data_IF_381396059856
#
_entry.id   IF_381396059856
#
_cell.length_a   1.000
_cell.length_b   1.000
_cell.length_c   1.000
_cell.angle_alpha   90.00
_cell.angle_beta   90.00
_cell.angle_gamma   90.00
#
_symmetry.space_group_name_H-M   'P 1'
#
loop_
_entity.id
_entity.type
_entity.pdbx_description
1 polymer ?
#
# COMPACT_ATOMS: atom_id res chain seq x y z
N UNK A 1 -14.11 -79.85 16.10
CA UNK A 1 -12.88 -79.02 15.28
C UNK A 1 -13.02 -77.58 15.04
N UNK A 2 -12.11 -76.71 15.05
CA UNK A 2 -11.81 -75.26 14.81
C UNK A 2 -13.26 -74.64 14.33
N UNK A 3 -13.59 -73.75 15.49
CA UNK A 3 -13.56 -72.81 15.58
C UNK A 3 -13.10 -71.37 14.69
N UNK A 4 -14.21 -70.37 14.32
CA UNK A 4 -13.80 -69.34 13.22
C UNK A 4 -12.89 -68.35 13.78
N UNK A 5 -11.62 -67.77 13.22
CA UNK A 5 -11.06 -66.76 13.42
C UNK A 5 -11.25 -65.45 12.88
N UNK A 6 -11.86 -64.49 13.88
CA UNK A 6 -12.28 -62.86 13.60
C UNK A 6 -11.19 -62.14 13.31
N UNK A 7 -11.51 -61.38 11.95
CA UNK A 7 -10.55 -60.81 11.55
C UNK A 7 -10.44 -59.48 12.21
N UNK A 8 -8.97 -58.77 12.07
CA UNK A 8 -8.49 -57.35 12.32
C UNK A 8 -7.78 -56.90 11.63
N UNK A 9 -8.48 -56.13 10.42
CA UNK A 9 -7.95 -55.45 9.79
C UNK A 9 -8.08 -53.61 9.78
N UNK A 10 -7.17 -53.61 10.00
CA UNK A 10 -6.54 -52.37 10.49
C UNK A 10 -6.72 -50.82 9.22
N UNK A 11 -7.50 -50.14 9.95
CA UNK A 11 -7.98 -49.10 9.23
C UNK A 11 -7.06 -47.48 9.56
N UNK A 12 -5.96 -47.48 8.26
CA UNK A 12 -5.25 -47.17 7.69
C UNK A 12 -6.12 -45.81 7.12
N UNK A 13 -5.99 -45.02 8.14
CA UNK A 13 -6.58 -43.55 7.42
C UNK A 13 -5.60 -42.80 6.23
N UNK A 14 -5.75 -43.17 5.29
CA UNK A 14 -4.61 -42.02 4.16
C UNK A 14 -5.12 -41.10 3.91
N UNK A 15 -4.25 -40.28 4.99
CA UNK A 15 -4.30 -38.48 4.90
C UNK A 15 -3.73 -38.37 3.13
N UNK A 16 -4.92 -37.99 2.29
CA UNK A 16 -5.05 -37.49 1.04
C UNK A 16 -4.19 -35.84 1.58
N UNK A 17 -3.08 -35.62 1.52
CA UNK A 17 -2.39 -34.20 0.49
C UNK A 17 -3.19 -33.91 -0.46
N UNK A 18 -3.84 -32.85 0.11
CA UNK A 18 -4.64 -32.23 -1.35
C UNK A 18 -3.49 -31.06 -1.16
N UNK A 19 -2.94 -30.96 -2.30
CA UNK A 19 -1.88 -30.23 -3.02
C UNK A 19 -3.19 -29.12 -3.49
N UNK A 20 -3.44 -27.99 -2.09
CA UNK A 20 -4.39 -26.66 -2.44
C UNK A 20 -3.30 -26.02 -3.06
N UNK A 21 -3.35 -26.00 -4.58
CA UNK A 21 -3.02 -25.01 -5.22
C UNK A 21 -3.38 -23.59 -4.93
N UNK A 22 -2.28 -23.15 -4.10
CA UNK A 22 -2.75 -21.53 -3.45
C UNK A 22 -2.79 -20.83 -4.66
N UNK A 23 -4.16 -20.57 -5.12
CA UNK A 23 -4.21 -19.66 -6.17
C UNK A 23 -3.84 -17.97 -5.54
N UNK A 24 -3.04 -17.85 -6.10
CA UNK A 24 -2.24 -16.27 -6.00
C UNK A 24 -3.79 -15.95 -6.86
N UNK A 25 -4.94 -15.28 -6.00
CA UNK A 25 -5.62 -14.80 -6.71
C UNK A 25 -4.72 -13.46 -6.60
N UNK A 26 -4.92 -12.70 -7.71
CA UNK A 26 -3.96 -10.99 -7.70
C UNK A 26 -4.74 -10.27 -7.40
N UNK A 27 -5.33 -9.68 -5.99
CA UNK A 27 -5.56 -9.02 -5.35
C UNK A 27 -6.37 -7.54 -6.48
N UNK A 28 -7.84 -7.67 -7.15
CA UNK A 28 -8.19 -7.01 -7.92
C UNK A 28 -7.79 -5.54 -7.14
N UNK A 29 -6.77 -4.97 -8.40
CA UNK A 29 -6.31 -3.09 -7.74
C UNK A 29 -7.85 -2.49 -7.46
N UNK A 30 -8.36 -2.78 -6.46
CA UNK A 30 -9.50 -1.73 -5.92
C UNK A 30 -9.01 -0.55 -6.16
N UNK A 31 -10.06 -0.10 -7.44
CA UNK A 31 -9.73 1.42 -7.76
C UNK A 31 -10.13 2.11 -6.44
N UNK A 32 -9.13 3.18 -5.91
CA UNK A 32 -10.01 3.82 -4.97
C UNK A 32 -11.10 4.53 -5.21
N UNK A 33 -11.98 4.40 -3.84
CA UNK A 33 -13.27 5.05 -3.84
C UNK A 33 -12.85 6.71 -3.75
N UNK A 34 -14.21 7.79 -4.20
CA UNK A 34 -13.52 9.05 -3.33
C UNK A 34 -13.89 9.34 -2.09
N UNK A 35 -14.36 8.57 -1.42
CA UNK A 35 -14.06 8.78 0.56
C UNK A 35 -12.55 7.65 0.60
N UNK A 36 -11.79 7.15 0.12
CA UNK A 36 -10.40 7.03 0.14
C UNK A 36 -9.26 7.96 -0.06
N UNK A 37 -9.77 9.17 -0.72
CA UNK A 37 -8.95 10.00 -1.31
C UNK A 37 -9.48 11.08 -0.28
N UNK A 38 -8.75 12.58 0.03
CA UNK A 38 -9.53 13.56 0.79
C UNK A 38 -9.27 14.77 -0.60
N UNK A 39 -9.10 14.44 -1.48
CA UNK A 39 -9.21 15.55 -2.29
C UNK A 39 -9.52 15.15 -3.83
N UNK A 40 -10.39 15.11 -4.60
CA UNK A 40 -9.75 14.31 -6.19
C UNK A 40 -9.89 16.00 -7.01
N UNK A 41 -8.65 15.92 -7.98
CA UNK A 41 -8.61 16.75 -8.83
C UNK A 41 -8.24 18.16 -8.31
N UNK A 42 -7.47 18.18 -7.43
CA UNK A 42 -6.39 19.42 -6.65
C UNK A 42 -5.75 20.08 -7.74
N UNK A 43 -6.24 20.95 -8.17
CA UNK A 43 -5.87 22.42 -8.68
C UNK A 43 -4.50 22.88 -7.96
N UNK A 44 -3.49 22.32 -8.30
CA UNK A 44 -1.90 23.01 -7.33
C UNK A 44 -1.00 22.57 -8.38
N UNK A 45 -0.15 23.76 -7.84
CA UNK A 45 1.82 23.14 -8.31
C UNK A 45 1.92 22.41 -7.27
N UNK A 46 2.31 20.99 -7.85
CA UNK A 46 2.76 19.90 -6.57
C UNK A 46 4.40 19.72 -7.03
N UNK A 47 5.14 19.87 -5.53
CA UNK A 47 6.43 19.50 -5.43
C UNK A 47 7.08 18.52 -4.36
N UNK A 48 8.07 18.01 -4.96
CA UNK A 48 8.30 16.62 -3.83
C UNK A 48 9.01 16.80 -2.57
N UNK A 49 8.38 16.58 -1.25
CA UNK A 49 8.85 16.67 -0.58
C UNK A 49 9.98 16.12 0.11
N UNK A 50 11.06 17.02 0.57
CA UNK A 50 12.68 17.01 1.04
C UNK A 50 13.24 16.10 2.07
N UNK A 51 12.55 15.42 2.79
CA UNK A 51 12.70 15.02 4.05
C UNK A 51 12.67 13.47 3.85
N UNK A 52 13.28 12.59 2.32
CA UNK A 52 13.16 11.22 1.87
C UNK A 52 11.85 10.29 2.02
N UNK A 53 10.63 11.33 1.79
CA UNK A 53 9.49 10.24 1.77
C UNK A 53 9.86 9.58 0.45
N UNK A 54 10.22 10.56 -0.86
CA UNK A 54 10.27 9.18 -1.88
C UNK A 54 11.60 8.89 -1.93
N UNK A 55 11.46 7.77 -2.77
CA UNK A 55 12.20 6.69 -2.74
C UNK A 55 12.54 6.04 -4.44
N UNK A 56 13.52 5.10 -4.61
CA UNK A 56 14.19 4.61 -5.76
C UNK A 56 13.81 3.70 -5.98
N UNK A 57 13.53 2.64 -6.50
CA UNK A 57 13.33 1.55 -6.59
C UNK A 57 13.12 0.50 -8.21
N UNK A 58 14.21 0.03 -8.96
CA UNK A 58 14.40 -0.93 -10.22
C UNK A 58 14.02 0.04 -11.05
N UNK A 59 14.91 1.56 -11.01
CA UNK A 59 14.75 2.47 -12.05
C UNK A 59 13.64 3.58 -12.14
N UNK A 60 12.52 3.02 -11.29
CA UNK A 60 11.27 4.04 -10.71
C UNK A 60 12.12 5.04 -9.46
N UNK A 61 11.55 5.97 -10.04
CA UNK A 61 11.65 7.36 -9.28
C UNK A 61 10.05 7.58 -8.31
N UNK A 62 9.73 7.23 -7.57
CA UNK A 62 8.28 7.81 -6.69
C UNK A 62 8.89 8.53 -5.89
N UNK A 63 7.75 9.53 -5.92
CA UNK A 63 7.65 10.82 -5.17
C UNK A 63 6.76 10.85 -4.15
N UNK A 64 6.28 11.25 -3.02
CA UNK A 64 5.61 12.14 -2.65
C UNK A 64 5.64 13.61 -2.56
N UNK A 65 4.66 14.25 -3.04
CA UNK A 65 4.68 15.56 -3.56
C UNK A 65 3.85 16.53 -2.64
N UNK A 66 3.77 17.61 -1.98
CA UNK A 66 2.69 18.24 -1.60
C UNK A 66 2.35 19.94 -2.60
N UNK A 67 1.16 20.09 -2.35
CA UNK A 67 0.96 21.16 -3.26
C UNK A 67 1.53 22.14 -2.36
N UNK A 68 1.74 22.90 -3.44
CA UNK A 68 2.98 24.20 -3.15
C UNK A 68 2.26 25.35 -2.41
N UNK A 69 1.12 25.44 -2.73
CA UNK A 69 0.20 27.12 -2.44
C UNK A 69 -0.43 27.11 -1.08
N UNK A 70 -0.99 25.89 -0.37
CA UNK A 70 -1.45 25.63 0.88
C UNK A 70 -0.56 24.29 1.67
N UNK A 71 0.10 23.68 0.97
CA UNK A 71 1.14 22.36 1.46
C UNK A 71 -0.49 21.74 2.27
N UNK A 72 -1.62 21.45 2.25
CA UNK A 72 -3.08 20.63 2.89
C UNK A 72 -2.25 19.11 2.02
N UNK A 73 -2.20 19.44 0.66
CA UNK A 73 -2.64 17.89 0.16
C UNK A 73 -1.09 17.67 -0.23
N UNK A 74 -1.28 16.20 0.19
CA UNK A 74 0.35 15.05 -0.64
C UNK A 74 -0.63 13.99 -1.66
N UNK A 75 0.36 14.02 -3.01
CA UNK A 75 -0.05 12.51 -3.48
C UNK A 75 0.93 11.94 -3.91
N UNK A 76 1.63 11.01 -4.78
CA UNK A 76 2.34 10.02 -4.89
C UNK A 76 2.40 10.45 -6.43
N UNK A 77 3.55 10.49 -6.77
CA UNK A 77 4.17 10.52 -8.64
C UNK A 77 4.81 9.29 -8.89
N UNK A 78 4.94 8.47 -9.67
CA UNK A 78 6.47 7.79 -10.45
C UNK A 78 6.72 8.80 -11.52
N UNK A 79 7.44 9.46 -10.82
CA UNK A 79 8.14 11.06 -11.39
C UNK A 79 9.27 10.71 -12.92
N UNK A 80 9.87 9.25 -13.53
CA UNK A 80 10.62 8.90 -13.82
C UNK A 80 11.02 6.52 -14.04
N UNK A 81 10.39 6.28 -15.02
CA UNK A 81 10.89 5.24 -15.27
C UNK A 81 9.98 4.43 -15.10
N UNK A 82 8.42 4.68 -14.66
CA UNK A 82 7.10 4.26 -14.84
C UNK A 82 7.03 3.03 -16.37
N UNK A 83 7.20 1.80 -15.63
CA UNK A 83 6.11 0.40 -16.69
C UNK A 83 4.88 0.36 -16.50
N UNK A 84 4.18 -0.22 -17.83
CA UNK A 84 3.16 -1.26 -17.67
C UNK A 84 2.95 -2.01 -16.66
N UNK A 85 2.00 -2.08 -15.75
CA UNK A 85 1.54 -2.77 -14.56
C UNK A 85 2.41 -2.13 -13.21
N UNK A 86 2.94 -1.42 -13.48
CA UNK A 86 3.38 -0.33 -12.04
C UNK A 86 1.64 0.05 -11.72
N UNK A 87 1.84 -0.07 -10.05
CA UNK A 87 0.74 0.39 -9.42
C UNK A 87 1.06 1.33 -7.96
N UNK A 88 0.37 2.66 -8.26
CA UNK A 88 0.65 3.85 -6.94
C UNK A 88 -0.33 3.74 -6.30
N UNK A 89 -0.43 4.24 -5.36
CA UNK A 89 -0.98 4.96 -4.32
C UNK A 89 -0.62 5.72 -2.83
N UNK A 90 -1.14 6.22 -2.31
CA UNK A 90 -0.93 7.05 -0.94
C UNK A 90 -1.48 6.77 0.43
N UNK A 91 -0.82 6.33 1.18
CA UNK A 91 -1.41 6.19 2.58
C UNK A 91 -1.50 7.47 3.10
N UNK A 92 -2.43 7.52 4.37
CA UNK A 92 -2.42 8.36 5.25
C UNK A 92 -3.02 8.18 6.80
N UNK A 93 -2.40 8.70 7.35
CA UNK A 93 -2.76 7.71 9.05
C UNK A 93 -4.01 8.55 9.39
N UNK A 94 -4.69 7.78 10.64
CA UNK A 94 -5.53 7.89 10.61
C UNK A 94 -5.63 9.33 11.85
N UNK A 95 -4.48 8.86 13.18
CA UNK A 95 -4.33 9.60 13.99
C UNK A 95 -3.39 11.31 13.07
N UNK A 96 -3.86 12.83 14.20
CA UNK A 96 -3.27 13.63 13.35
C UNK A 96 -1.96 13.75 14.27
N UNK A 97 -1.06 14.95 13.61
CA UNK A 97 0.12 15.34 14.17
C UNK A 97 0.66 16.26 14.05
N UNK A 98 -0.85 17.26 14.81
CA UNK A 98 -0.77 18.48 14.73
C UNK A 98 0.02 19.46 15.54
N UNK A 99 1.18 18.83 15.92
CA UNK A 99 2.56 19.40 16.44
C UNK A 99 3.78 18.91 15.86
N UNK A 100 3.50 18.39 15.11
CA UNK A 100 4.65 17.70 14.15
C UNK A 100 4.90 17.52 13.11
N UNK A 101 6.03 18.06 12.25
CA UNK A 101 6.32 18.19 11.01
C UNK A 101 7.35 17.23 10.84
N UNK A 102 7.82 16.79 8.98
CA UNK A 102 8.47 16.26 8.70
C UNK A 102 8.45 14.33 9.31
N UNK A 103 9.41 13.45 9.26
CA UNK A 103 9.23 12.30 8.82
C UNK A 103 8.64 11.59 10.25
N UNK A 104 7.69 10.85 10.39
CA UNK A 104 7.49 10.13 11.59
C UNK A 104 7.63 8.65 11.03
N UNK A 105 7.96 7.70 12.34
CA UNK A 105 7.74 6.11 12.65
C UNK A 105 6.67 5.49 12.21
N UNK A 106 6.97 4.56 11.59
CA UNK A 106 5.79 3.62 11.00
C UNK A 106 4.70 3.80 12.41
N UNK A 107 5.12 2.92 13.37
CA UNK A 107 4.63 2.67 14.72
C UNK A 107 3.89 3.86 14.97
N UNK A 108 4.63 4.70 14.86
CA UNK A 108 3.52 6.11 15.58
C UNK A 108 2.24 6.48 14.13
N UNK A 109 2.28 6.66 12.69
CA UNK A 109 1.55 6.73 11.89
C UNK A 109 0.63 5.37 11.43
N UNK A 110 1.28 4.20 12.48
CA UNK A 110 0.08 2.78 11.74
C UNK A 110 -0.67 2.31 13.14
N UNK A 111 -0.73 2.97 14.59
CA UNK A 111 -0.92 2.55 15.84
C UNK A 111 -2.28 2.31 15.41
N UNK A 112 -3.14 2.93 15.14
CA UNK A 112 -4.80 2.39 15.07
C UNK A 112 -5.11 2.45 13.51
N UNK A 113 -3.90 1.91 12.33
CA UNK A 113 -4.27 1.67 10.75
C UNK A 113 -4.16 3.33 9.73
N UNK A 114 -4.74 2.68 8.99
CA UNK A 114 -4.25 4.08 7.98
C UNK A 114 -5.09 3.85 6.48
N UNK A 115 -5.86 4.97 6.07
CA UNK A 115 -6.72 4.87 4.71
C UNK A 115 -5.64 4.55 3.19
N UNK A 116 -6.21 3.88 2.45
CA UNK A 116 -5.40 3.87 0.95
C UNK A 116 -5.83 4.80 0.08
N UNK A 117 -5.23 5.73 -0.45
CA UNK A 117 -5.60 6.36 -1.35
C UNK A 117 -5.06 5.76 -3.17
N UNK A 118 -5.89 4.96 -3.98
CA UNK A 118 -5.18 4.10 -4.64
C UNK A 118 -5.61 2.45 -4.46
N UNK A 119 -4.83 1.46 -5.04
CA UNK A 119 -3.91 1.64 -6.34
C UNK A 119 -4.56 2.72 -7.67
N UNK A 120 -3.57 3.51 -8.08
CA UNK A 120 -3.85 3.86 -9.59
C UNK A 120 -2.83 3.35 -10.65
N UNK A 121 -2.89 2.85 -11.78
CA UNK A 121 -2.50 2.46 -12.80
C UNK A 121 -1.44 3.43 -13.41
N UNK A 122 -2.11 4.88 -13.11
CA UNK A 122 -1.49 6.16 -13.68
C UNK A 122 -0.13 6.40 -13.32
N UNK A 123 0.67 7.06 -13.86
CA UNK A 123 1.66 7.92 -12.79
C UNK A 123 2.18 8.50 -11.88
N UNK A 124 0.25 9.50 -11.30
CA UNK A 124 0.23 9.54 -10.40
C UNK A 124 -1.03 9.43 -9.69
N UNK A 125 -1.06 9.40 -8.35
CA UNK A 125 -2.63 9.72 -7.43
C UNK A 125 -3.22 10.52 -7.56
N UNK A 126 -4.88 10.61 -6.84
CA UNK A 126 -5.49 11.68 -6.43
C UNK A 126 -4.70 11.92 -4.97
N UNK A 127 -5.13 13.08 -4.57
CA UNK A 127 -4.47 13.52 -2.82
C UNK A 127 -5.21 12.98 -1.58
N UNK A 128 -4.41 12.65 -0.70
CA UNK A 128 -4.93 12.85 0.98
C UNK A 128 -4.44 14.22 1.82
N UNK A 129 -5.11 14.82 2.92
CA UNK A 129 -5.24 15.53 3.07
C UNK A 129 -3.99 14.99 4.38
N UNK A 130 -3.02 16.29 4.26
CA UNK A 130 -1.51 15.78 4.94
C UNK A 130 -0.83 16.99 5.98
N UNK A 131 -1.61 18.18 5.86
CA UNK A 131 -1.70 19.06 7.17
C UNK A 131 -0.94 18.95 8.35
N UNK A 132 -1.85 18.26 9.11
CA UNK A 132 -2.15 17.26 10.45
C UNK A 132 -1.72 15.93 9.86
N UNK A 133 -1.36 15.14 8.54
CA UNK A 133 -1.81 13.43 8.98
C UNK A 133 -0.31 12.81 8.37
N UNK A 134 -0.75 12.13 9.03
CA UNK A 134 1.22 11.59 8.02
C UNK A 134 1.27 11.11 6.81
N UNK A 135 1.31 11.28 5.81
CA UNK A 135 1.27 10.35 4.55
C UNK A 135 2.59 9.93 4.05
N UNK A 136 2.41 8.94 3.09
CA UNK A 136 3.34 8.25 2.50
C UNK A 136 3.24 7.68 0.56
N UNK A 137 3.36 7.91 0.21
CA UNK A 137 4.22 7.39 -1.16
C UNK A 137 4.21 5.80 -1.19
N UNK A 138 3.36 4.84 -1.82
CA UNK A 138 3.31 3.47 -2.61
C UNK A 138 3.47 3.14 -3.51
N UNK A 139 4.40 1.94 -4.13
CA UNK A 139 4.48 1.60 -5.02
C UNK A 139 4.00 0.33 -5.15
N UNK A 140 3.66 -0.37 -5.99
CA UNK A 140 3.61 -2.27 -6.31
C UNK A 140 4.86 -1.99 -7.80
N UNK A 141 5.81 -2.94 -7.93
CA UNK A 141 7.10 -2.37 -9.03
C UNK A 141 7.37 -3.65 -9.19
N UNK A 142 7.11 -4.41 -10.50
CA UNK A 142 7.27 -5.32 -10.69
C UNK A 142 6.79 -6.65 -10.06
N UNK A 143 5.77 -6.08 -9.45
CA UNK A 143 4.91 -7.16 -7.89
C UNK A 143 5.37 -6.92 -6.84
N UNK A 144 6.57 -5.90 -6.53
CA UNK A 144 6.98 -6.05 -5.56
C UNK A 144 6.11 -4.65 -4.62
N UNK A 145 5.55 -4.72 -3.54
CA UNK A 145 4.88 -3.31 -2.93
C UNK A 145 6.55 -2.58 -2.19
N UNK A 146 6.66 -1.51 -2.40
CA UNK A 146 7.46 -0.79 -1.73
C UNK A 146 6.62 0.75 -1.22
N UNK A 147 6.84 0.98 0.10
CA UNK A 147 6.67 2.54 0.25
C UNK A 147 7.56 3.35 0.99
N UNK A 148 7.87 5.06 0.83
CA UNK A 148 8.63 5.53 1.21
C UNK A 148 8.27 5.51 2.90
N UNK A 149 8.85 6.73 3.85
CA UNK A 149 8.78 6.73 4.74
C UNK A 149 7.19 7.61 4.86
N UNK A 150 6.43 7.42 6.27
CA UNK A 150 5.51 8.51 6.57
C UNK A 150 6.28 9.91 6.59
N UNK A 151 5.74 11.16 6.51
CA UNK A 151 6.18 12.22 6.33
C UNK A 151 4.59 13.31 6.70
N UNK A 152 4.41 13.77 7.61
CA UNK A 152 3.61 15.10 8.22
C UNK A 152 4.28 16.68 7.45
N UNK A 153 3.53 17.21 6.87
CA UNK A 153 3.80 18.43 6.21
C UNK A 153 3.85 19.50 7.32
#
# INVERSE_FOLDING_TARGET
MKKSRTGRLVAASAVLISSGAIAFVPASAASATEDDCDGIGVIGVFSAVGSGASFDFNGRRVELQNESALDRYSRAEIKSGRKAGDRLWVDRSFHSFPNTKGIVTDQQAKSEGWKMCGPYTGSRTQSVYNSNYAARACAELDGITKCGKWYVD
#
